data_IF_431951936544
#
_entry.id   IF_431951936544
#
_cell.length_a   1.000
_cell.length_b   1.000
_cell.length_c   1.000
_cell.angle_alpha   90.00
_cell.angle_beta   90.00
_cell.angle_gamma   90.00
#
_symmetry.space_group_name_H-M   'P 1'
#
loop_
_entity.id
_entity.type
_entity.pdbx_description
1 polymer ?
#
# COMPACT_ATOMS: atom_id res chain seq x y z
N UNK A 1 -11.94 23.77 4.20
CA UNK A 1 -10.96 23.68 3.72
C UNK A 1 -10.57 21.90 3.22
N UNK A 2 -11.35 21.11 4.68
CA UNK A 2 -11.49 19.15 4.50
C UNK A 2 -12.50 19.47 3.43
N UNK A 3 -13.55 19.65 2.98
CA UNK A 3 -15.00 19.51 2.85
C UNK A 3 -14.31 19.38 1.10
N UNK A 4 -13.33 20.40 0.62
CA UNK A 4 -13.42 21.00 -0.60
C UNK A 4 -11.80 19.64 -1.05
N UNK A 5 -11.52 18.87 -0.02
CA UNK A 5 -10.24 17.65 -0.18
C UNK A 5 -11.05 16.58 -0.50
N UNK A 6 -11.89 16.36 0.50
CA UNK A 6 -13.03 15.28 0.34
C UNK A 6 -13.63 15.08 -0.82
N UNK A 7 -13.99 16.23 -1.76
CA UNK A 7 -14.87 16.54 -2.87
C UNK A 7 -14.10 15.85 -3.77
N UNK A 8 -12.25 16.44 -3.93
CA UNK A 8 -11.60 16.24 -4.67
C UNK A 8 -11.47 14.58 -4.73
N UNK A 9 -11.19 14.07 -3.64
CA UNK A 9 -10.65 12.51 -3.45
C UNK A 9 -11.81 11.74 -3.81
N UNK A 10 -12.98 12.14 -4.16
CA UNK A 10 -14.35 11.40 -4.03
C UNK A 10 -14.41 11.35 -5.37
N UNK A 11 -14.15 12.34 -6.28
CA UNK A 11 -14.01 12.70 -7.91
C UNK A 11 -12.76 12.43 -8.55
N UNK A 12 -11.59 12.15 -7.50
CA UNK A 12 -10.50 11.05 -8.04
C UNK A 12 -11.07 9.89 -8.09
N UNK A 13 -11.34 8.99 -7.13
CA UNK A 13 -11.78 7.83 -6.79
C UNK A 13 -13.11 7.31 -7.99
N UNK A 14 -13.87 7.96 -8.22
CA UNK A 14 -15.01 8.09 -9.38
C UNK A 14 -14.50 7.68 -10.67
N UNK A 15 -13.34 8.27 -11.32
CA UNK A 15 -13.21 8.78 -12.24
C UNK A 15 -11.71 7.73 -12.39
N UNK A 16 -11.13 6.97 -11.61
CA UNK A 16 -10.12 5.92 -11.81
C UNK A 16 -10.68 4.86 -12.49
N UNK A 17 -9.68 4.21 -13.81
CA UNK A 17 -10.30 3.08 -14.95
C UNK A 17 -10.68 1.80 -13.84
N UNK A 18 -9.77 1.59 -12.89
CA UNK A 18 -10.14 0.34 -11.97
C UNK A 18 -11.45 -0.10 -11.52
N UNK A 19 -12.13 1.12 -11.14
CA UNK A 19 -14.01 0.95 -10.81
C UNK A 19 -14.96 0.42 -11.88
N UNK A 20 -14.29 0.56 -13.25
CA UNK A 20 -15.78 0.67 -14.57
C UNK A 20 -15.46 -0.67 -15.28
N UNK A 21 -15.78 -0.87 -16.42
CA UNK A 21 -15.82 -2.17 -16.79
C UNK A 21 -14.76 -2.48 -17.62
N UNK A 22 -14.02 -1.67 -17.47
CA UNK A 22 -12.35 -1.60 -17.60
C UNK A 22 -11.11 -3.46 -17.25
N UNK A 23 -11.73 -3.65 -15.44
CA UNK A 23 -11.75 -4.18 -14.64
C UNK A 23 -11.49 -5.56 -15.86
N UNK A 24 -12.48 -6.22 -16.28
CA UNK A 24 -12.81 -7.45 -16.93
C UNK A 24 -11.92 -7.00 -18.13
N UNK A 25 -11.19 -6.34 -18.48
CA UNK A 25 -10.51 -6.12 -20.18
C UNK A 25 -8.99 -6.37 -19.56
N UNK A 26 -8.30 -6.53 -18.38
CA UNK A 26 -7.16 -6.11 -17.96
C UNK A 26 -6.41 -7.46 -18.64
N UNK A 27 -5.51 -7.51 -19.66
CA UNK A 27 -4.70 -8.32 -20.28
C UNK A 27 -3.84 -9.27 -19.04
N UNK A 28 -3.63 -10.34 -18.88
CA UNK A 28 -3.08 -11.08 -18.32
C UNK A 28 -1.54 -10.03 -18.01
N UNK A 29 -1.02 -10.04 -17.14
CA UNK A 29 -0.26 -9.29 -16.50
C UNK A 29 1.35 -9.48 -17.31
N UNK A 30 2.33 -9.24 -18.39
CA UNK A 30 3.80 -9.76 -18.77
C UNK A 30 4.39 -9.57 -17.32
N UNK A 31 4.66 -8.38 -16.77
CA UNK A 31 5.72 -8.26 -15.77
C UNK A 31 5.23 -8.18 -14.45
N UNK A 32 5.74 -8.78 -13.62
CA UNK A 32 5.34 -8.94 -12.33
C UNK A 32 6.55 -8.12 -11.10
N UNK A 33 6.53 -7.02 -10.11
CA UNK A 33 7.36 -6.27 -9.11
C UNK A 33 6.47 -6.26 -8.07
N UNK A 34 7.21 -7.09 -7.35
CA UNK A 34 6.69 -7.08 -5.75
C UNK A 34 7.98 -6.28 -4.71
N UNK A 35 7.51 -5.29 -4.30
CA UNK A 35 8.35 -4.38 -3.27
C UNK A 35 7.87 -5.49 -1.29
N UNK A 36 9.17 -5.49 -1.17
CA UNK A 36 8.74 -6.23 0.63
C UNK A 36 9.75 -5.23 1.70
N UNK A 37 9.05 -4.60 2.16
CA UNK A 37 9.56 -4.02 3.31
C UNK A 37 9.71 -4.71 4.29
N UNK A 38 10.59 -5.03 4.56
CA UNK A 38 10.82 -5.92 6.06
C UNK A 38 10.89 -5.64 7.19
N UNK A 39 10.00 -5.66 8.35
CA UNK A 39 9.52 -4.76 9.12
C UNK A 39 8.88 -3.85 8.98
N UNK A 40 8.23 -2.99 7.84
CA UNK A 40 7.38 -2.28 7.54
C UNK A 40 6.19 -2.63 8.40
N UNK A 41 5.93 -1.80 9.51
CA UNK A 41 4.52 -1.83 10.10
C UNK A 41 3.79 -0.39 9.55
N UNK A 42 2.40 -0.41 9.95
CA UNK A 42 1.91 0.94 10.20
C UNK A 42 2.46 2.06 10.60
N UNK A 43 3.26 1.81 11.92
CA UNK A 43 4.17 2.77 12.52
C UNK A 43 5.04 3.17 11.68
N UNK A 44 5.72 2.46 11.46
CA UNK A 44 6.69 2.53 10.04
C UNK A 44 6.89 3.39 9.06
N UNK A 45 5.39 2.40 8.47
CA UNK A 45 5.08 3.76 7.79
C UNK A 45 4.49 5.51 7.97
N UNK A 46 3.71 5.58 8.88
CA UNK A 46 4.22 7.16 9.20
C UNK A 46 4.80 7.55 9.69
N UNK A 47 5.68 6.85 10.34
CA UNK A 47 7.61 7.60 10.95
C UNK A 47 7.95 7.71 9.34
N UNK A 48 8.08 6.94 8.52
CA UNK A 48 8.63 7.68 7.13
C UNK A 48 8.26 9.07 6.43
N UNK A 49 6.58 8.90 6.45
CA UNK A 49 5.92 9.99 6.16
C UNK A 49 6.13 11.34 6.80
N UNK A 50 6.55 11.15 8.63
CA UNK A 50 7.00 12.22 9.32
C UNK A 50 8.54 12.81 8.97
N UNK A 51 9.68 11.51 8.57
CA UNK A 51 11.05 11.76 8.27
C UNK A 51 10.95 12.57 6.44
N UNK A 52 10.27 11.72 5.63
CA UNK A 52 10.00 12.55 4.51
C UNK A 52 9.54 14.02 4.37
N UNK A 53 8.70 14.74 5.47
CA UNK A 53 8.05 15.86 5.21
C UNK A 53 9.11 17.00 6.46
N UNK A 54 10.09 16.29 6.76
CA UNK A 54 11.09 17.51 7.38
C UNK A 54 12.39 16.99 6.93
N UNK A 55 12.51 16.31 6.05
CA UNK A 55 13.54 16.34 5.06
C UNK A 55 12.95 17.58 4.01
N UNK A 56 11.82 17.52 3.74
CA UNK A 56 11.02 18.43 2.21
C UNK A 56 11.08 20.10 3.13
N UNK A 57 10.97 20.03 4.25
CA UNK A 57 10.43 21.38 5.09
C UNK A 57 9.32 21.57 5.44
N UNK A 58 8.02 20.63 4.92
CA UNK A 58 6.87 20.38 5.24
C UNK A 58 6.32 19.82 6.16
N UNK A 59 4.79 20.29 6.65
CA UNK A 59 4.35 18.99 6.85
C UNK A 59 4.37 17.95 6.90
N UNK A 60 3.73 17.35 8.02
CA UNK A 60 3.25 15.56 7.76
C UNK A 60 2.17 14.74 6.82
N UNK A 61 1.34 16.12 7.22
CA UNK A 61 0.07 15.87 6.71
C UNK A 61 -0.09 16.29 5.22
N UNK A 62 0.48 17.27 4.73
CA UNK A 62 1.32 17.44 3.23
C UNK A 62 1.65 16.78 2.52
N UNK A 63 2.41 15.37 2.88
CA UNK A 63 3.38 14.78 1.79
C UNK A 63 2.49 13.07 2.12
N UNK A 64 2.94 12.68 1.01
CA UNK A 64 2.74 10.58 1.03
C UNK A 64 3.63 10.17 0.36
N UNK A 65 3.50 9.01 0.93
CA UNK A 65 5.19 8.17 0.44
C UNK A 65 4.29 7.62 -0.88
N UNK A 66 4.73 6.87 -2.03
CA UNK A 66 4.84 7.35 -3.16
C UNK A 66 3.99 5.42 -3.80
N UNK A 67 3.88 4.56 -3.01
CA UNK A 67 2.83 3.70 -2.87
C UNK A 67 1.99 4.00 -2.36
N UNK A 68 1.58 4.97 -1.45
CA UNK A 68 0.36 5.15 -1.22
C UNK A 68 -1.03 6.17 -2.03
N UNK A 69 -0.09 6.10 -2.80
CA UNK A 69 -1.03 6.66 -3.65
C UNK A 69 -1.14 5.25 -5.39
N UNK A 70 -0.87 4.69 -5.00
CA UNK A 70 -1.56 3.58 -5.93
C UNK A 70 -3.01 2.91 -5.94
N UNK A 71 -3.56 2.53 -6.20
CA UNK A 71 -5.16 2.64 -6.77
C UNK A 71 -6.06 1.20 -5.81
N UNK A 72 -5.31 0.62 -4.61
CA UNK A 72 -5.53 0.00 -3.97
C UNK A 72 -5.02 -1.34 -3.00
N UNK A 73 -5.30 -0.37 -1.39
CA UNK A 73 -4.52 -1.00 -0.40
C UNK A 73 -5.52 -2.28 0.32
N UNK A 74 -4.75 -2.92 0.80
CA UNK A 74 -5.39 -4.45 1.39
C UNK A 74 -4.62 -4.53 2.57
N UNK A 75 -5.12 -5.62 3.42
CA UNK A 75 -4.58 -5.74 5.25
C UNK A 75 -4.71 -7.31 4.71
N UNK A 76 -3.13 -7.96 5.21
CA UNK A 76 -2.84 -9.07 4.94
C UNK A 76 -2.70 -9.61 6.45
N UNK A 77 -3.12 -10.78 6.85
CA UNK A 77 -2.38 -11.42 7.82
C UNK A 77 -1.41 -12.36 7.64
N UNK A 78 -0.37 -11.48 9.07
CA UNK A 78 0.60 -12.03 8.50
C UNK A 78 1.10 -13.69 9.84
N UNK A 79 0.23 -13.71 10.39
CA UNK A 79 0.78 -15.28 11.11
C UNK A 79 1.48 -16.58 10.57
N UNK A 80 2.14 -17.53 10.92
CA UNK A 80 2.70 -18.40 10.19
C UNK A 80 1.80 -19.80 10.72
N UNK A 81 1.90 -20.88 10.26
CA UNK A 81 1.10 -22.21 10.57
C UNK A 81 1.55 -22.25 12.26
N UNK A 82 2.76 -21.84 12.80
CA UNK A 82 3.24 -22.07 14.42
C UNK A 82 3.01 -20.66 15.06
N UNK A 83 2.92 -19.72 14.65
CA UNK A 83 3.32 -18.93 15.45
C UNK A 83 2.48 -17.47 14.84
N UNK A 84 1.80 -16.82 15.85
CA UNK A 84 1.27 -15.57 15.91
C UNK A 84 2.09 -14.35 14.95
N UNK A 85 3.75 -14.56 15.86
CA UNK A 85 4.16 -13.78 15.14
C UNK A 85 5.21 -14.07 14.27
N UNK A 86 5.35 -14.18 13.35
CA UNK A 86 6.07 -14.29 11.94
C UNK A 86 7.72 -14.26 11.63
N UNK A 87 8.22 -15.00 11.40
CA UNK A 87 9.75 -14.70 10.83
C UNK A 87 9.70 -14.41 9.44
N UNK A 88 10.75 -13.78 9.18
CA UNK A 88 10.97 -13.41 7.70
C UNK A 88 11.09 -14.31 6.27
N UNK A 89 11.52 -15.41 6.64
CA UNK A 89 11.32 -16.59 6.06
C UNK A 89 9.98 -17.18 5.81
N UNK A 90 8.68 -17.58 7.06
CA UNK A 90 7.75 -18.03 6.67
C UNK A 90 6.63 -16.98 5.87
N UNK A 91 7.33 -15.51 6.08
CA UNK A 91 6.58 -14.55 5.40
C UNK A 91 6.80 -14.39 3.89
N UNK A 92 7.87 -14.96 3.66
CA UNK A 92 8.95 -14.77 1.96
C UNK A 92 7.87 -15.89 1.60
N UNK A 93 7.91 -16.78 2.40
CA UNK A 93 7.23 -18.05 1.95
C UNK A 93 5.91 -18.06 1.71
N UNK A 94 4.95 -17.59 2.19
CA UNK A 94 3.57 -17.36 1.90
C UNK A 94 3.81 -16.32 0.57
N UNK A 95 4.53 -15.46 0.67
CA UNK A 95 4.14 -14.17 -0.51
C UNK A 95 4.59 -14.80 -1.12
N UNK A 96 5.71 -15.95 -1.74
CA UNK A 96 6.26 -15.77 -2.95
C UNK A 96 5.97 -17.33 -3.41
N UNK A 97 5.43 -18.49 -2.73
CA UNK A 97 5.03 -19.39 -3.53
C UNK A 97 3.19 -19.74 -2.65
N UNK A 98 3.04 -18.80 -2.54
CA UNK A 98 1.43 -18.91 -1.82
C UNK A 98 1.51 -19.64 -0.56
N UNK A 99 1.67 -20.46 0.13
CA UNK A 99 1.78 -21.25 1.08
C UNK A 99 2.25 -20.74 2.32
N UNK A 100 1.62 -21.59 3.70
CA UNK A 100 1.20 -21.16 5.14
C UNK A 100 1.57 -22.43 5.64
#
# INVERSE_FOLDING_TARGET
MWRKSATRQFRYFQNTPMYGLAYNITSVPKNMILFVGDGMSSSTITGARYLKAANMNKSAGDVVLDWELWSTVSLLHTYSANRMTTDSAAAATALLCGNF
#
